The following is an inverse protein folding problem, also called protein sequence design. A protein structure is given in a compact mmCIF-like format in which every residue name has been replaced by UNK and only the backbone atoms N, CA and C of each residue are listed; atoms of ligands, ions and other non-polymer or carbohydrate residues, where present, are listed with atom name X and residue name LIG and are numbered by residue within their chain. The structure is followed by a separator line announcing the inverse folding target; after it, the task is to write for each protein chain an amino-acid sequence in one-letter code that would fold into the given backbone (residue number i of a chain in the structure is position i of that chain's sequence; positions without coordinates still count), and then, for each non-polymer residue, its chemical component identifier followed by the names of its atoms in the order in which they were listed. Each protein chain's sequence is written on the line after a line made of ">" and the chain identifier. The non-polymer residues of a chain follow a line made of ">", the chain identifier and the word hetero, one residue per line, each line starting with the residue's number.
data_IF_195290973839
#
_entry.id   IF_195290973839
#
_cell.length_a   1.000
_cell.length_b   1.000
_cell.length_c   1.000
_cell.angle_alpha   90.00
_cell.angle_beta   90.00
_cell.angle_gamma   90.00
#
_symmetry.space_group_name_H-M   'P 1'
#
loop_
_entity.id
_entity.type
_entity.pdbx_description
1 polymer ?
#
# COMPACT_ATOMS: atom_id res chain seq x y z
N UNK A 1 -27.86 -5.97 22.77
CA UNK A 1 -26.10 -5.68 23.63
C UNK A 1 -26.03 -4.40 22.33
N UNK A 2 -25.74 -3.05 23.32
CA UNK A 2 -25.91 -1.65 23.13
C UNK A 2 -24.22 -1.43 22.18
N UNK A 3 -24.14 -1.96 20.46
CA UNK A 3 -22.57 -1.63 20.70
C UNK A 3 -22.43 0.02 20.55
N UNK A 4 -20.85 0.53 20.10
CA UNK A 4 -20.54 1.78 20.90
C UNK A 4 -20.69 2.16 18.76
N UNK A 5 -21.17 3.37 19.11
CA UNK A 5 -21.63 3.72 18.17
C UNK A 5 -20.74 5.29 17.85
N UNK A 6 -20.51 5.80 16.54
CA UNK A 6 -19.79 7.03 16.31
C UNK A 6 -20.47 7.95 16.17
N UNK A 7 -20.11 9.19 15.93
CA UNK A 7 -20.98 10.34 15.52
C UNK A 7 -21.83 10.60 14.53
N UNK A 8 -22.20 9.38 13.57
CA UNK A 8 -22.68 9.51 11.99
C UNK A 8 -23.27 8.21 12.60
N UNK A 9 -23.54 7.93 13.95
CA UNK A 9 -24.38 6.21 14.02
C UNK A 9 -23.62 4.70 13.57
N UNK A 10 -22.22 5.00 13.21
CA UNK A 10 -21.42 3.96 12.42
C UNK A 10 -21.24 2.57 13.49
N UNK A 11 -21.45 1.76 13.78
CA UNK A 11 -21.02 0.55 15.02
C UNK A 11 -19.20 0.78 14.68
N UNK A 12 -18.86 0.81 15.96
CA UNK A 12 -17.59 0.65 16.35
C UNK A 12 -17.04 -0.86 16.85
N UNK A 13 -16.76 -1.41 15.62
CA UNK A 13 -16.10 -2.95 16.44
C UNK A 13 -14.87 -3.20 16.20
N UNK A 14 -14.80 -3.95 17.14
CA UNK A 14 -12.84 -4.67 17.23
C UNK A 14 -13.01 -5.39 16.16
N UNK A 15 -12.16 -5.65 15.22
CA UNK A 15 -11.66 -6.79 14.10
C UNK A 15 -10.83 -7.72 14.77
N UNK A 16 -10.94 -9.25 14.42
CA UNK A 16 -9.98 -9.59 14.67
C UNK A 16 -9.32 -10.50 13.50
N UNK A 17 -7.89 -9.75 13.84
CA UNK A 17 -6.95 -10.50 12.82
C UNK A 17 -6.83 -11.91 12.40
N UNK A 18 -6.88 -12.43 10.90
CA UNK A 18 -6.82 -13.88 10.53
C UNK A 18 -5.48 -13.78 10.80
N UNK A 19 -5.10 -15.53 10.68
CA UNK A 19 -3.13 -15.62 10.75
C UNK A 19 -2.68 -15.05 9.37
N UNK A 20 -3.65 -15.14 7.76
CA UNK A 20 -2.87 -14.05 6.91
C UNK A 20 -3.06 -12.66 6.97
N UNK A 21 -3.93 -12.40 7.69
CA UNK A 21 -3.68 -10.49 7.93
C UNK A 21 -2.60 -10.40 8.82
N UNK A 22 -1.98 -11.26 9.91
CA UNK A 22 -0.62 -11.03 10.86
C UNK A 22 0.77 -11.09 9.85
N UNK A 23 0.16 -12.12 9.01
CA UNK A 23 1.37 -12.66 8.21
C UNK A 23 1.43 -11.20 6.77
N UNK A 24 0.61 -10.80 6.50
CA UNK A 24 1.00 -9.22 5.44
C UNK A 24 1.16 -8.74 6.55
N UNK A 25 0.58 -8.08 7.83
CA UNK A 25 1.24 -7.22 8.07
C UNK A 25 3.17 -7.20 8.60
N UNK A 26 3.23 -8.86 9.11
CA UNK A 26 4.62 -9.15 9.23
C UNK A 26 5.55 -8.58 8.49
N UNK A 27 5.43 -9.20 7.13
CA UNK A 27 5.68 -9.22 5.75
C UNK A 27 6.05 -7.96 5.26
N UNK A 28 5.14 -7.05 5.43
CA UNK A 28 5.20 -5.65 4.95
C UNK A 28 5.95 -4.62 6.11
N UNK A 29 6.06 -4.91 7.13
CA UNK A 29 7.53 -4.11 8.45
C UNK A 29 8.50 -4.80 7.44
N UNK A 30 8.91 -5.96 7.20
CA UNK A 30 10.28 -6.75 7.06
C UNK A 30 10.49 -6.00 5.36
N UNK A 31 9.84 -6.15 4.87
CA UNK A 31 9.81 -4.80 3.25
C UNK A 31 10.63 -3.68 3.24
N UNK A 32 9.35 -3.14 4.85
CA UNK A 32 9.97 -1.39 5.07
C UNK A 32 11.18 -1.14 5.68
N UNK A 33 11.58 -2.40 6.43
CA UNK A 33 13.18 -2.32 6.64
C UNK A 33 13.85 -2.85 5.96
N UNK A 34 13.69 -3.72 5.14
CA UNK A 34 14.94 -4.17 3.76
C UNK A 34 14.62 -3.14 3.22
N UNK A 35 13.73 -2.06 2.76
CA UNK A 35 13.65 -0.87 2.00
C UNK A 35 15.07 0.10 2.34
N UNK A 36 14.84 0.00 3.52
CA UNK A 36 15.82 1.33 4.63
C UNK A 36 17.36 0.62 4.52
N UNK A 37 17.34 -0.96 4.76
CA UNK A 37 18.89 -1.44 4.98
C UNK A 37 19.10 -1.28 3.33
N UNK A 38 18.55 -1.38 2.05
CA UNK A 38 18.85 -1.05 0.96
C UNK A 38 19.23 -0.05 1.24
N UNK A 39 18.74 1.16 1.05
CA UNK A 39 18.98 2.35 0.69
C UNK A 39 20.25 2.82 1.59
N UNK A 40 20.53 2.31 2.50
CA UNK A 40 21.17 2.55 3.78
C UNK A 40 22.98 1.89 3.58
N UNK A 41 23.11 0.27 2.57
CA UNK A 41 24.15 0.21 2.84
C UNK A 41 24.96 0.36 1.26
N UNK A 42 23.86 1.34 0.46
CA UNK A 42 24.53 1.34 -1.37
C UNK A 42 24.31 3.01 -0.94
N UNK A 43 24.11 3.94 -0.04
CA UNK A 43 24.15 5.21 0.27
C UNK A 43 25.65 5.85 0.23
N UNK A 44 26.51 5.33 0.47
CA UNK A 44 27.90 6.11 0.03
C UNK A 44 28.65 5.83 -1.07
N UNK A 45 28.23 4.33 -1.95
CA UNK A 45 28.91 4.20 -3.10
C UNK A 45 27.74 4.97 -3.98
N UNK A 46 26.66 5.89 -3.78
CA UNK A 46 25.72 6.62 -4.80
C UNK A 46 26.56 7.88 -5.59
N UNK A 47 26.64 7.99 -6.90
CA UNK A 47 27.49 9.31 -7.22
C UNK A 47 26.08 10.06 -6.99
N UNK A 48 27.12 11.27 -6.68
CA UNK A 48 26.56 12.95 -6.46
C UNK A 48 24.56 12.93 -7.38
N UNK A 49 25.02 12.27 -9.10
CA UNK A 49 23.68 12.52 -9.42
C UNK A 49 23.31 11.25 -9.94
N UNK A 50 22.04 11.41 -9.09
CA UNK A 50 20.86 9.63 -9.78
C UNK A 50 19.91 10.32 -10.23
N UNK A 51 19.40 8.87 -11.22
CA UNK A 51 18.09 9.53 -11.83
C UNK A 51 16.80 9.37 -10.21
N UNK A 52 16.15 10.55 -10.63
CA UNK A 52 15.07 10.61 -9.80
C UNK A 52 13.44 10.70 -10.32
N UNK A 53 13.48 10.65 -11.96
CA UNK A 53 12.12 10.41 -12.90
C UNK A 53 12.80 9.28 -13.68
N UNK A 54 11.51 9.07 -14.09
CA UNK A 54 11.55 7.94 -15.26
C UNK A 54 10.14 8.45 -15.69
N UNK A 55 10.43 8.23 -17.48
CA UNK A 55 9.37 8.00 -18.30
C UNK A 55 8.40 6.69 -18.30
N UNK A 56 7.39 7.04 -19.05
CA UNK A 56 6.11 5.70 -19.19
C UNK A 56 7.18 4.29 -19.46
N UNK A 57 8.14 4.60 -20.61
CA UNK A 57 9.27 3.25 -20.90
C UNK A 57 9.79 2.93 -19.54
N UNK A 58 10.07 3.48 -18.41
CA UNK A 58 10.93 2.99 -17.70
C UNK A 58 12.29 3.31 -17.62
N UNK A 59 12.24 4.58 -18.50
CA UNK A 59 13.96 4.85 -18.60
C UNK A 59 13.98 6.30 -18.36
N UNK A 60 14.95 6.61 -17.28
CA UNK A 60 15.03 7.72 -16.66
C UNK A 60 15.53 8.77 -17.47
N UNK A 61 14.89 9.97 -17.01
CA UNK A 61 14.61 11.05 -17.88
C UNK A 61 14.41 12.66 -16.87
N UNK A 62 14.55 11.93 -15.64
CA UNK A 62 15.22 13.32 -14.75
C UNK A 62 15.90 13.05 -13.67
N UNK A 63 17.20 13.75 -13.39
CA UNK A 63 17.90 13.00 -12.40
C UNK A 63 18.42 14.41 -11.56
N UNK A 64 18.85 13.91 -9.97
CA UNK A 64 19.12 15.14 -9.04
C UNK A 64 20.26 14.11 -7.90
N UNK A 65 19.85 15.01 -7.04
CA UNK A 65 21.23 14.93 -5.70
C UNK A 65 21.32 13.77 -5.46
N UNK A 66 21.87 12.49 -4.87
CA UNK A 66 21.48 11.50 -4.32
C UNK A 66 20.68 11.70 -2.62
N UNK A 67 20.99 12.46 -2.28
CA UNK A 67 20.00 12.94 -1.12
C UNK A 67 18.55 12.51 -1.33
N UNK A 68 18.01 12.47 -2.73
CA UNK A 68 17.01 12.29 -3.08
C UNK A 68 16.30 10.61 -2.86
N UNK A 69 17.32 9.75 -2.74
CA UNK A 69 17.15 8.69 -2.53
C UNK A 69 16.44 8.07 -1.26
N UNK A 70 17.04 9.19 -0.26
CA UNK A 70 16.20 9.06 1.18
C UNK A 70 14.60 9.52 1.12
N UNK A 71 14.04 10.30 0.01
CA UNK A 71 12.74 10.61 0.29
C UNK A 71 11.71 9.12 -0.01
N UNK A 72 11.88 8.37 -1.21
CA UNK A 72 11.30 6.80 -1.23
C UNK A 72 11.20 6.19 -0.06
N UNK A 73 12.23 6.05 0.59
CA UNK A 73 11.95 5.31 2.39
C UNK A 73 10.91 5.85 3.15
N UNK A 74 11.33 7.60 3.09
CA UNK A 74 10.79 8.15 4.23
C UNK A 74 8.88 8.03 3.94
N UNK A 75 8.60 8.37 2.89
CA UNK A 75 7.33 8.42 1.90
C UNK A 75 7.30 6.92 2.50
N UNK A 76 7.60 6.39 2.13
CA UNK A 76 6.85 4.65 2.19
C UNK A 76 6.90 4.61 3.44
N UNK A 77 7.69 5.43 4.82
CA UNK A 77 7.27 5.06 6.38
C UNK A 77 6.11 5.61 6.80
N UNK A 78 5.81 7.03 6.32
CA UNK A 78 5.06 7.78 6.70
C UNK A 78 3.59 7.31 5.74
N UNK A 79 3.62 6.79 4.57
CA UNK A 79 2.20 6.22 4.36
C UNK A 79 1.62 4.95 4.92
N UNK A 80 3.19 4.48 5.06
CA UNK A 80 2.64 2.47 5.93
C UNK A 80 2.49 2.65 7.33
N UNK A 81 2.82 3.78 8.08
CA UNK A 81 2.87 3.99 9.55
C UNK A 81 0.86 4.27 9.37
N UNK A 82 0.63 5.52 8.52
CA UNK A 82 -0.44 6.28 8.68
C UNK A 82 -1.47 5.42 8.39
N UNK A 83 -1.10 4.48 6.94
CA UNK A 83 -2.22 2.83 6.94
C UNK A 83 -2.41 2.52 7.72
N UNK A 84 -1.28 1.93 8.67
CA UNK A 84 -1.36 1.05 9.91
C UNK A 84 -2.34 1.66 11.18
N UNK A 85 -2.36 3.29 11.48
CA UNK A 85 -3.23 3.96 11.79
C UNK A 85 -4.30 3.78 11.63
N UNK A 86 -4.65 4.07 10.16
CA UNK A 86 -5.65 4.54 10.06
C UNK A 86 -6.48 2.89 9.72
N UNK A 87 -6.13 1.65 10.02
CA UNK A 87 -6.31 0.94 9.86
C UNK A 87 -7.14 0.15 11.55
N UNK A 88 -6.50 0.89 12.83
CA UNK A 88 -7.71 0.58 13.39
C UNK A 88 -8.79 0.90 13.54
N UNK A 89 -9.62 2.23 12.51
CA UNK A 89 -10.67 2.91 12.84
C UNK A 89 -11.42 2.61 11.97
N UNK A 90 -11.70 1.46 11.03
CA UNK A 90 -12.72 1.22 9.72
C UNK A 90 -13.77 2.00 10.11
N UNK A 91 -14.38 2.49 10.84
CA UNK A 91 -15.83 3.07 10.83
C UNK A 91 -15.90 4.38 10.25
N UNK A 92 -14.51 4.78 9.85
CA UNK A 92 -14.31 6.16 9.33
C UNK A 92 -13.83 6.10 7.33
N UNK A 93 -14.12 4.68 7.34
CA UNK A 93 -13.40 4.69 5.64
C UNK A 93 -14.93 4.97 4.96
N UNK A 94 -14.98 5.32 3.79
CA UNK A 94 -15.56 5.00 2.99
C UNK A 94 -16.45 3.72 1.91
N UNK A 95 -17.16 3.02 1.90
CA UNK A 95 -18.09 1.83 1.82
C UNK A 95 -19.08 2.03 0.71
N UNK A 96 -19.20 1.62 -0.37
CA UNK A 96 -19.52 0.97 -1.67
C UNK A 96 -21.14 0.77 -0.89
N UNK A 97 -21.61 0.43 0.18
CA UNK A 97 -22.82 -0.06 0.48
C UNK A 97 -23.63 1.22 1.20
N UNK A 98 -24.50 1.38 0.69
CA UNK A 98 -25.59 2.79 0.98
C UNK A 98 -25.59 2.91 2.90
N UNK A 99 -26.01 1.66 3.04
CA UNK A 99 -26.22 1.42 4.89
C UNK A 99 -25.52 0.80 5.48
N UNK A 100 -24.88 0.99 6.42
CA UNK A 100 -23.74 0.27 7.14
C UNK A 100 -24.64 -0.04 8.58
N UNK A 101 -25.73 -1.70 8.51
CA UNK A 101 -26.05 -2.01 9.84
C UNK A 101 -25.09 -2.62 10.30
N UNK A 102 -25.39 -2.83 12.01
CA UNK A 102 -24.82 -3.99 12.76
C UNK A 102 -24.32 -5.00 12.34
N UNK A 103 -25.18 -5.52 11.52
CA UNK A 103 -24.76 -7.18 10.90
C UNK A 103 -24.32 -7.12 9.71
N UNK A 104 -23.83 -5.73 8.91
CA UNK A 104 -23.07 -5.83 7.52
C UNK A 104 -21.62 -5.17 7.82
N UNK A 105 -21.70 -4.97 9.16
CA UNK A 105 -20.61 -3.40 9.28
C UNK A 105 -19.43 -4.38 9.34
N UNK A 106 -19.43 -5.69 10.19
CA UNK A 106 -18.25 -6.48 10.53
C UNK A 106 -17.39 -7.01 9.03
N UNK A 107 -18.73 -7.28 8.00
CA UNK A 107 -18.01 -8.10 6.99
C UNK A 107 -17.18 -6.96 6.29
N UNK A 108 -17.93 -5.68 5.86
CA UNK A 108 -17.58 -4.75 5.04
C UNK A 108 -16.58 -3.98 5.70
N UNK A 109 -15.97 -4.30 7.38
CA UNK A 109 -14.53 -3.59 7.48
C UNK A 109 -13.36 -4.63 7.66
N UNK A 110 -14.26 -5.53 7.83
CA UNK A 110 -12.83 -7.14 7.79
C UNK A 110 -12.31 -7.06 6.09
N UNK A 111 -13.68 -6.55 4.98
CA UNK A 111 -12.64 -6.37 4.08
C UNK A 111 -12.12 -5.09 3.35
N UNK A 112 -12.50 -3.86 4.08
CA UNK A 112 -11.70 -2.84 3.39
C UNK A 112 -10.52 -2.39 4.28
N UNK A 113 -10.65 -3.35 5.31
CA UNK A 113 -9.11 -2.99 6.58
C UNK A 113 -8.19 -4.20 5.86
N UNK A 114 -8.70 -5.37 5.03
CA UNK A 114 -7.73 -6.39 4.61
C UNK A 114 -7.22 -5.75 2.78
N UNK A 115 -8.36 -4.59 2.38
CA UNK A 115 -7.44 -4.03 1.17
C UNK A 115 -6.75 -2.73 1.58
N UNK A 116 -6.74 -2.57 2.48
CA UNK A 116 -5.71 -1.50 3.12
C UNK A 116 -4.67 -2.11 3.47
N UNK A 117 -4.28 -3.34 4.21
CA UNK A 117 -3.08 -4.12 4.43
C UNK A 117 -2.63 -4.74 3.29
N UNK A 118 -3.34 -4.86 1.90
CA UNK A 118 -2.59 -5.49 0.63
C UNK A 118 -2.21 -4.05 0.45
N UNK A 119 -2.68 -3.03 -0.16
CA UNK A 119 -2.40 -1.81 -0.28
C UNK A 119 -0.85 -1.38 0.16
N UNK A 120 -0.80 -1.24 1.60
CA UNK A 120 0.30 -0.82 2.29
C UNK A 120 1.31 -1.61 2.33
N UNK A 121 0.97 -3.47 1.34
CA UNK A 121 2.24 -4.13 1.37
C UNK A 121 2.13 -3.69 -0.11
N UNK A 122 1.77 -3.49 -1.07
CA UNK A 122 2.22 -3.22 -2.30
C UNK A 122 2.89 -2.11 -2.41
N UNK A 123 2.93 -0.70 -1.78
CA UNK A 123 2.92 0.21 -1.57
C UNK A 123 4.90 -0.04 -1.45
N UNK A 124 4.79 -0.77 -0.49
CA UNK A 124 6.71 -0.51 -0.07
C UNK A 124 7.05 -1.89 -1.18
N UNK A 125 7.07 -2.58 -1.34
CA UNK A 125 6.75 -3.45 -2.60
C UNK A 125 7.56 -2.18 -4.06
N UNK A 126 6.74 -1.48 -4.81
CA UNK A 126 6.90 -0.63 -5.20
C UNK A 126 7.58 -0.04 -5.37
N UNK A 127 8.14 0.65 -3.95
CA UNK A 127 9.16 1.64 -3.08
C UNK A 127 10.22 1.06 -3.51
N UNK A 128 10.64 -0.31 -2.93
CA UNK A 128 11.51 -1.18 -3.00
C UNK A 128 12.18 -1.34 -3.94
N UNK A 129 11.08 -1.86 -5.18
CA UNK A 129 11.52 -1.93 -6.62
C UNK A 129 11.79 -1.14 -7.26
N UNK A 130 11.02 0.43 -6.97
CA UNK A 130 12.01 1.38 -7.48
C UNK A 130 13.70 1.83 -6.74
N UNK A 131 13.86 2.18 -6.20
CA UNK A 131 15.05 2.20 -5.41
C UNK A 131 16.03 0.93 -6.06
N UNK A 132 15.72 -0.63 -5.97
CA UNK A 132 16.59 -1.60 -5.92
C UNK A 132 16.55 -1.09 -7.87
N UNK A 133 16.06 -1.19 -8.85
CA UNK A 133 16.23 -0.80 -9.80
C UNK A 133 17.22 0.37 -10.12
N UNK A 134 17.03 1.52 -8.98
CA UNK A 134 17.73 2.68 -9.84
C UNK A 134 19.26 2.18 -9.22
N UNK A 135 19.04 1.92 -7.93
CA UNK A 135 20.69 1.31 -8.10
C UNK A 135 21.10 0.35 -9.19
N UNK A 136 20.53 -1.00 -9.67
CA UNK A 136 20.99 -1.34 -10.79
C UNK A 136 21.21 -0.15 -12.40
N UNK A 137 20.57 0.47 -12.25
CA UNK A 137 20.68 1.70 -13.50
C UNK A 137 22.39 2.45 -13.17
N UNK A 138 22.35 2.91 -11.74
CA UNK A 138 23.48 3.52 -11.56
C UNK A 138 24.62 2.77 -11.71
N UNK A 139 24.35 1.65 -10.92
CA UNK A 139 25.41 0.09 -11.61
C UNK A 139 25.54 -0.22 -13.02
N UNK A 140 24.92 0.47 -13.95
CA UNK A 140 24.89 0.39 -15.76
C UNK A 140 24.19 -1.23 -14.90
N UNK A 141 23.64 -2.09 -14.69
CA UNK A 141 23.59 -3.30 -14.93
C UNK A 141 21.58 -3.45 -15.47
N UNK A 142 20.81 -2.41 -15.12
CA UNK A 142 19.84 -2.16 -15.90
C UNK A 142 19.93 -0.56 -16.75
N UNK A 143 19.06 -0.58 -17.58
CA UNK A 143 18.82 0.80 -18.77
C UNK A 143 17.83 1.62 -17.87
N UNK A 144 17.56 1.50 -16.55
CA UNK A 144 16.02 1.86 -15.74
C UNK A 144 15.29 1.06 -15.11
N UNK A 145 13.56 1.51 -14.97
CA UNK A 145 12.79 0.53 -14.41
C UNK A 145 12.45 -0.53 -15.61
N UNK A 146 12.06 0.00 -16.75
CA UNK A 146 11.84 -0.59 -17.84
C UNK A 146 10.13 -1.20 -17.76
N UNK A 147 9.61 -1.02 -18.95
CA UNK A 147 8.65 -1.04 -19.62
C UNK A 147 7.11 -1.71 -18.76
N UNK A 148 7.68 -3.12 -18.50
CA UNK A 148 7.06 -4.22 -17.34
C UNK A 148 6.60 -3.06 -16.12
N UNK A 149 7.47 -2.26 -15.63
CA UNK A 149 6.96 -1.88 -14.02
C UNK A 149 5.84 -1.02 -14.11
N UNK A 150 5.49 -0.37 -14.81
CA UNK A 150 4.07 0.56 -14.96
C UNK A 150 2.99 -0.60 -14.95
N UNK A 151 3.08 -1.56 -16.09
CA UNK A 151 1.59 -2.55 -15.96
C UNK A 151 1.48 -3.26 -14.77
N UNK A 152 2.81 -3.66 -14.32
CA UNK A 152 2.94 -4.50 -12.86
C UNK A 152 2.33 -3.06 -11.61
N UNK A 153 2.63 -2.33 -11.39
CA UNK A 153 2.23 -1.26 -10.39
C UNK A 153 1.28 -1.19 -10.75
N UNK A 154 0.54 -0.84 -11.62
CA UNK A 154 -1.06 -1.05 -11.82
C UNK A 154 -1.83 -2.12 -11.38
N UNK A 155 -1.78 -3.33 -12.13
CA UNK A 155 -1.83 -4.14 -11.91
C UNK A 155 -2.11 -4.42 -10.11
N UNK A 156 -0.72 -4.22 -9.75
CA UNK A 156 -0.78 -4.73 -8.10
C UNK A 156 -1.79 -3.76 -7.37
N UNK A 157 -1.96 -2.28 -8.00
CA UNK A 157 -3.02 -1.59 -7.34
C UNK A 157 -4.62 -2.09 -7.86
N UNK A 158 -4.58 -1.82 -8.75
CA UNK A 158 -6.30 -1.89 -9.42
C UNK A 158 -7.13 -3.43 -9.03
N UNK A 159 -6.06 -4.46 -9.29
CA UNK A 159 -6.77 -5.75 -9.20
C UNK A 159 -7.77 -5.53 -7.75
N UNK A 160 -7.07 -5.65 -6.38
CA UNK A 160 -7.60 -6.26 -5.14
C UNK A 160 -8.36 -4.87 -5.44
N UNK A 161 -8.27 -3.38 -5.79
CA UNK A 161 -9.17 -2.54 -5.47
C UNK A 161 -10.63 -2.78 -6.24
N UNK A 162 -10.17 -3.85 -7.19
CA UNK A 162 -11.60 -4.16 -8.37
C UNK A 162 -12.49 -5.44 -7.58
N UNK A 163 -11.50 -5.74 -6.83
CA UNK A 163 -11.84 -7.39 -6.39
C UNK A 163 -12.56 -7.07 -5.38
N UNK A 164 -12.31 -5.93 -4.67
CA UNK A 164 -13.21 -5.45 -2.91
C UNK A 164 -14.32 -4.64 -3.52
N UNK A 165 -14.42 -3.98 -4.85
CA UNK A 165 -15.51 -2.96 -5.21
C UNK A 165 -16.55 -3.86 -5.47
N UNK A 166 -16.49 -5.08 -6.64
CA UNK A 166 -17.28 -6.27 -6.87
C UNK A 166 -17.76 -6.75 -5.67
N UNK A 167 -17.11 -7.42 -4.47
CA UNK A 167 -17.79 -8.27 -4.03
C UNK A 167 -17.94 -7.02 -2.18
N UNK A 168 -17.37 -5.88 -2.86
CA UNK A 168 -18.41 -5.08 -1.75
C UNK A 168 -19.52 -4.85 -1.88
N UNK A 169 -20.25 -4.69 -2.95
CA UNK A 169 -21.26 -4.51 -3.24
C UNK A 169 -22.10 -5.21 -3.65
N UNK A 170 -21.74 -6.97 -4.36
CA UNK A 170 -22.16 -7.93 -3.95
C UNK A 170 -22.94 -8.08 -2.26
N UNK A 171 -21.93 -7.81 -1.58
CA UNK A 171 -22.72 -7.67 -0.16
C UNK A 171 -23.62 -7.26 0.15
N UNK A 172 -23.80 -5.77 -0.14
CA UNK A 172 -25.10 -4.81 -0.03
C UNK A 172 -26.31 -5.30 -0.81
N UNK A 173 -26.21 -6.34 -1.83
CA UNK A 173 -27.46 -6.59 -2.39
C UNK A 173 -28.52 -7.59 -1.56
N UNK A 174 -27.41 -8.44 -1.39
CA UNK A 174 -27.83 -10.19 -0.74
C UNK A 174 -28.33 -9.77 0.48
N UNK A 175 -28.68 -8.43 0.81
CA UNK A 175 -29.70 -7.99 2.13
C UNK A 175 -31.02 -7.69 2.14
N UNK A 176 -31.13 -7.27 0.43
CA UNK A 176 -32.63 -6.55 0.45
C UNK A 176 -33.60 -7.83 -0.14
N UNK A 177 -33.37 -8.68 0.17
CA UNK A 177 -34.47 -10.07 -0.29
C UNK A 177 -34.42 -10.78 1.04
#
# INVERSE_FOLDING_TARGET
>A
MNSKKDKNGRPILRLKLSGLDVAMELFGWLILIGLWVLVFINFQDLPETIPIHFNAAGKADGFGNKWNMLTLPIVASVLYIGMTILNKYPHVFNYPTEVLTEENALKNYTMATRLLRVLKLVLVIIFSLIVFRTIQNINGTAEGLGVWFLPLTLGMIFIPMTYYIIKSIKLGKTKTK
#
